data_IF_592242572983
#
_entry.id   IF_592242572983
#
_cell.length_a   1.000
_cell.length_b   1.000
_cell.length_c   1.000
_cell.angle_alpha   90.00
_cell.angle_beta   90.00
_cell.angle_gamma   90.00
#
_symmetry.space_group_name_H-M   'P 1'
#
loop_
_entity.id
_entity.type
_entity.pdbx_description
1 polymer ?
#
# COMPACT_ATOMS: atom_id res chain seq x y z
N UNK A 1 64.11 15.89 -46.97
CA UNK A 1 62.39 15.37 -47.16
C UNK A 1 62.11 14.18 -46.79
N UNK A 2 61.69 14.07 -45.77
CA UNK A 2 61.66 13.31 -45.09
C UNK A 2 59.68 13.24 -45.44
N UNK A 3 59.93 11.62 -45.84
CA UNK A 3 58.56 10.95 -45.88
C UNK A 3 58.07 9.83 -44.59
N UNK A 4 56.81 10.77 -43.34
CA UNK A 4 56.44 9.37 -42.91
C UNK A 4 55.49 8.93 -43.09
N UNK A 5 55.90 7.93 -43.25
CA UNK A 5 54.87 6.46 -43.46
C UNK A 5 54.27 6.22 -42.23
N UNK A 6 52.12 6.52 -42.31
CA UNK A 6 51.93 5.84 -41.14
C UNK A 6 51.12 4.88 -41.23
N UNK A 7 51.54 3.75 -40.65
CA UNK A 7 51.18 2.17 -41.01
C UNK A 7 49.98 1.97 -40.36
N UNK A 8 48.58 1.51 -41.43
CA UNK A 8 47.83 1.44 -40.93
C UNK A 8 47.17 0.47 -40.34
N UNK A 9 47.90 0.15 -39.61
CA UNK A 9 47.77 -1.05 -37.98
C UNK A 9 47.64 -0.16 -36.46
N UNK A 10 47.39 0.76 -37.04
CA UNK A 10 47.81 1.56 -35.70
C UNK A 10 46.35 2.42 -35.33
N UNK A 11 45.52 2.27 -36.52
CA UNK A 11 44.18 2.62 -36.39
C UNK A 11 42.59 1.59 -36.06
N UNK A 12 43.56 0.31 -36.10
CA UNK A 12 42.52 -0.93 -35.91
C UNK A 12 41.56 -0.76 -34.67
N UNK A 13 43.14 -0.95 -33.38
CA UNK A 13 42.87 -1.08 -32.04
C UNK A 13 42.36 0.38 -31.34
N UNK A 14 42.43 1.19 -32.10
CA UNK A 14 41.69 2.44 -31.20
C UNK A 14 39.82 2.33 -31.34
N UNK A 15 39.56 2.23 -33.07
CA UNK A 15 38.38 2.10 -33.41
C UNK A 15 37.64 0.59 -32.50
N UNK A 16 38.40 -0.22 -32.12
CA UNK A 16 37.82 -1.32 -31.00
C UNK A 16 37.44 -1.23 -29.41
N UNK A 17 38.72 -0.54 -29.46
CA UNK A 17 38.28 0.15 -27.49
C UNK A 17 37.14 1.06 -27.59
N UNK A 18 37.17 1.97 -28.46
CA UNK A 18 35.78 3.14 -28.11
C UNK A 18 34.61 2.05 -28.72
N UNK A 19 34.49 1.43 -29.45
CA UNK A 19 33.01 0.08 -29.58
C UNK A 19 32.86 -0.25 -28.39
N UNK A 20 33.70 -0.77 -27.62
CA UNK A 20 33.57 -1.76 -26.96
C UNK A 20 33.25 -1.01 -25.29
N UNK A 21 33.08 0.42 -25.45
CA UNK A 21 33.46 1.69 -24.48
C UNK A 21 31.78 1.60 -24.10
N UNK A 22 31.02 2.17 -25.64
CA UNK A 22 30.20 2.21 -26.19
C UNK A 22 29.04 1.35 -25.59
N UNK A 23 29.48 0.12 -26.04
CA UNK A 23 28.37 -0.93 -25.73
C UNK A 23 28.39 -1.60 -24.74
N UNK A 24 29.27 -1.23 -23.33
CA UNK A 24 29.93 -1.81 -22.04
C UNK A 24 28.52 -0.38 -21.34
N UNK A 25 29.06 1.04 -21.53
CA UNK A 25 28.18 2.16 -21.28
C UNK A 25 26.47 1.75 -21.69
N UNK A 26 26.14 1.18 -22.93
CA UNK A 26 24.87 1.07 -23.16
C UNK A 26 24.24 0.12 -22.40
N UNK A 27 24.93 -1.19 -22.10
CA UNK A 27 24.82 -2.61 -21.13
C UNK A 27 24.28 -1.93 -19.67
N UNK A 28 25.60 -1.16 -19.14
CA UNK A 28 25.03 -0.30 -17.99
C UNK A 28 23.98 0.41 -17.60
N UNK A 29 23.11 1.32 -18.69
CA UNK A 29 22.33 2.33 -19.28
C UNK A 29 21.08 1.39 -19.37
N UNK A 30 20.76 0.11 -19.47
CA UNK A 30 20.03 -1.04 -19.77
C UNK A 30 19.87 -1.87 -18.52
N UNK A 31 20.73 -1.59 -18.06
CA UNK A 31 20.94 -2.35 -16.47
C UNK A 31 19.62 -1.60 -15.41
N UNK A 32 20.34 -0.28 -15.02
CA UNK A 32 19.59 0.46 -14.66
C UNK A 32 18.05 0.59 -14.86
N UNK A 33 17.24 1.03 -15.95
CA UNK A 33 16.41 1.09 -16.70
C UNK A 33 15.45 -0.49 -16.10
N UNK A 34 16.09 -1.55 -15.90
CA UNK A 34 14.91 -2.86 -15.23
C UNK A 34 14.88 -2.72 -14.02
N UNK A 35 15.28 -2.03 -13.18
CA UNK A 35 15.63 -1.86 -11.59
C UNK A 35 14.05 -1.20 -10.59
N UNK A 36 13.58 -0.82 -11.92
CA UNK A 36 12.02 -0.42 -11.21
C UNK A 36 11.43 -1.54 -10.87
N UNK A 37 11.80 -1.74 -9.48
CA UNK A 37 11.05 -2.81 -8.29
C UNK A 37 9.85 -2.40 -8.17
N UNK A 38 9.14 -3.54 -9.53
CA UNK A 38 7.21 -3.23 -9.65
C UNK A 38 7.20 -3.56 -8.04
N UNK A 39 6.64 -2.56 -7.35
CA UNK A 39 6.17 -2.53 -5.45
C UNK A 39 5.06 -3.03 -6.05
N UNK A 40 4.56 -4.10 -4.99
CA UNK A 40 3.29 -4.83 -5.17
C UNK A 40 2.41 -4.10 -4.03
N UNK A 41 1.24 -3.92 -4.51
CA UNK A 41 0.44 -3.08 -3.43
C UNK A 41 -0.52 -3.87 -3.45
N UNK A 42 -0.73 -4.10 -2.11
CA UNK A 42 -2.67 -4.66 -1.85
C UNK A 42 -3.41 -3.51 -1.39
N UNK A 43 -4.67 -3.56 -1.58
CA UNK A 43 -6.02 -2.86 -0.94
C UNK A 43 -6.99 -3.55 -0.49
N UNK A 44 -6.64 -3.68 1.00
CA UNK A 44 -7.33 -4.47 1.82
C UNK A 44 -8.12 -3.92 2.81
N UNK A 45 -9.46 -4.38 2.30
CA UNK A 45 -10.20 -3.37 3.50
C UNK A 45 -11.41 -4.11 3.97
N UNK A 46 -12.01 -3.90 5.25
CA UNK A 46 -12.89 -4.28 6.00
C UNK A 46 -13.98 -3.09 5.62
N UNK A 47 -15.31 -4.12 5.30
CA UNK A 47 -16.59 -3.14 5.29
C UNK A 47 -17.77 -4.54 5.42
N UNK A 48 -18.57 -4.06 6.42
CA UNK A 48 -20.20 -4.14 6.24
C UNK A 48 -20.84 -4.07 5.13
N UNK A 49 -22.15 -4.11 5.25
CA UNK A 49 -23.59 -3.81 4.10
C UNK A 49 -23.37 -2.61 3.77
N UNK A 50 -23.49 -2.07 2.74
CA UNK A 50 -24.02 -0.83 1.74
C UNK A 50 -22.32 -0.50 1.25
N UNK A 51 -21.16 -0.53 1.90
CA UNK A 51 -20.22 -1.22 1.23
C UNK A 51 -19.85 0.19 1.49
N UNK A 52 -19.84 0.91 2.31
CA UNK A 52 -19.21 2.59 2.19
C UNK A 52 -17.51 2.21 1.83
N UNK A 53 -17.00 1.54 3.08
CA UNK A 53 -15.23 1.48 3.12
C UNK A 53 -15.51 0.54 1.44
N UNK A 54 -15.94 -0.85 1.52
CA UNK A 54 -15.32 -1.01 -0.22
C UNK A 54 -15.03 -0.25 -1.46
N UNK A 55 -16.31 1.16 -1.37
CA UNK A 55 -16.66 1.86 -2.41
C UNK A 55 -15.30 2.91 -2.57
N UNK A 56 -14.60 2.90 -1.61
CA UNK A 56 -13.42 3.71 -1.94
C UNK A 56 -12.73 2.70 -2.02
N UNK A 57 -12.22 1.67 -1.30
CA UNK A 57 -11.06 0.74 -1.64
C UNK A 57 -11.53 0.18 -3.01
N UNK A 58 -12.12 -0.03 -4.00
CA UNK A 58 -12.73 0.01 -5.08
C UNK A 58 -12.34 0.90 -5.78
N UNK A 59 -12.24 2.59 -5.39
CA UNK A 59 -12.13 3.97 -5.70
C UNK A 59 -10.01 3.76 -5.99
N UNK A 60 -10.19 3.34 -4.68
CA UNK A 60 -7.94 3.32 -4.52
C UNK A 60 -7.56 2.12 -5.41
N UNK A 61 -8.42 0.89 -5.45
CA UNK A 61 -7.71 -0.27 -6.15
C UNK A 61 -7.67 0.65 -7.71
N UNK A 62 -8.86 1.08 -8.31
CA UNK A 62 -8.62 1.28 -9.33
C UNK A 62 -7.26 2.51 -10.05
N UNK A 63 -7.46 2.88 -9.34
CA UNK A 63 -5.97 4.54 -9.08
C UNK A 63 -4.88 4.08 -8.97
N UNK A 64 -4.85 2.97 -8.06
CA UNK A 64 -3.01 2.16 -7.59
C UNK A 64 -2.98 0.77 -7.97
N UNK A 65 -3.82 0.21 -8.91
CA UNK A 65 -3.59 -1.32 -9.11
C UNK A 65 -3.30 -1.96 -7.82
N UNK A 66 -2.95 -3.33 -8.15
CA UNK A 66 -2.40 -4.33 -7.13
C UNK A 66 -3.46 -4.97 -7.05
N UNK A 67 -3.11 -5.94 -5.65
CA UNK A 67 -4.72 -7.16 -5.71
C UNK A 67 -5.49 -5.82 -4.58
N UNK A 68 -7.01 -6.55 -4.35
CA UNK A 68 -8.19 -6.31 -3.97
C UNK A 68 -8.46 -7.27 -2.78
N UNK A 69 -8.44 -7.21 -1.66
CA UNK A 69 -9.08 -8.12 -0.69
C UNK A 69 -9.24 -7.33 0.52
N UNK A 70 -10.74 -8.42 0.84
CA UNK A 70 -11.70 -8.46 1.46
C UNK A 70 -11.65 -8.72 2.65
N UNK A 71 -11.46 -8.50 4.09
CA UNK A 71 -11.17 -8.40 5.62
C UNK A 71 -12.40 -8.83 5.73
N UNK A 72 -12.58 -10.99 6.06
CA UNK A 72 -14.37 -11.39 6.31
C UNK A 72 -13.75 -11.66 7.59
N UNK A 73 -14.51 -11.63 8.56
CA UNK A 73 -14.75 -12.19 10.10
C UNK A 73 -15.38 -13.93 9.51
N UNK A 74 -14.56 -15.17 10.08
CA UNK A 74 -15.29 -16.30 9.83
C UNK A 74 -17.02 -16.24 9.98
N UNK A 75 -17.10 -15.82 11.57
CA UNK A 75 -18.35 -15.86 11.70
C UNK A 75 -19.02 -14.25 11.20
N UNK A 76 -19.93 -14.46 10.27
CA UNK A 76 -20.06 -13.26 9.53
C UNK A 76 -21.29 -11.54 10.80
N UNK A 77 -21.14 -10.70 10.43
CA UNK A 77 -21.82 -9.97 11.89
C UNK A 77 -22.78 -9.55 11.30
N UNK A 78 -24.27 -9.59 12.38
CA UNK A 78 -25.23 -9.94 12.21
C UNK A 78 -26.32 -9.03 10.56
N UNK A 79 -27.25 -9.32 10.44
CA UNK A 79 -28.10 -8.31 9.54
C UNK A 79 -28.59 -7.23 10.08
N UNK A 80 -28.95 -7.30 11.11
CA UNK A 80 -29.15 -5.89 11.77
C UNK A 80 -28.49 -5.17 12.31
N UNK A 81 -28.70 -3.69 12.29
CA UNK A 81 -27.54 -2.69 13.04
C UNK A 81 -27.62 -2.72 14.10
N UNK A 82 -28.49 -2.36 15.08
CA UNK A 82 -28.94 -3.37 16.52
C UNK A 82 -27.89 -3.92 16.91
N UNK A 83 -27.94 -5.04 16.43
CA UNK A 83 -27.43 -6.44 16.64
C UNK A 83 -26.08 -6.38 15.83
N UNK A 84 -25.52 -5.63 14.98
CA UNK A 84 -24.20 -5.06 14.73
C UNK A 84 -23.35 -4.37 15.74
N UNK A 85 -24.21 -3.83 16.09
CA UNK A 85 -23.88 -2.59 17.59
C UNK A 85 -23.54 -3.31 18.77
N UNK A 86 -24.51 -4.35 19.06
CA UNK A 86 -24.36 -4.71 20.41
C UNK A 86 -23.01 -5.82 20.14
N UNK A 87 -23.03 -6.54 19.06
CA UNK A 87 -21.39 -7.13 18.55
C UNK A 87 -20.40 -6.51 18.95
N UNK A 88 -20.43 -5.34 18.48
CA UNK A 88 -19.47 -4.54 18.26
C UNK A 88 -18.84 -3.73 19.58
N UNK A 89 -19.81 -3.54 20.04
CA UNK A 89 -19.35 -3.17 21.69
C UNK A 89 -18.84 -4.09 22.79
N UNK A 90 -19.49 -5.62 22.59
CA UNK A 90 -19.00 -6.67 23.03
C UNK A 90 -17.47 -6.26 22.74
N UNK A 91 -17.07 -6.91 21.27
CA UNK A 91 -15.65 -7.31 21.05
C UNK A 91 -14.90 -6.02 21.46
N UNK A 92 -15.62 -4.57 21.40
CA UNK A 92 -14.53 -3.81 22.04
C UNK A 92 -14.22 -3.62 23.60
N UNK A 93 -15.27 -3.83 24.51
CA UNK A 93 -15.46 -4.12 25.80
C UNK A 93 -14.44 -5.17 26.61
N UNK A 94 -14.22 -6.45 25.52
CA UNK A 94 -13.99 -7.49 26.13
C UNK A 94 -12.39 -7.93 25.31
N UNK A 95 -12.14 -6.75 24.12
CA UNK A 95 -10.98 -6.52 23.66
C UNK A 95 -10.83 -8.02 23.20
N UNK A 96 -11.94 -8.05 22.31
CA UNK A 96 -12.45 -9.39 21.61
C UNK A 96 -11.58 -9.25 20.29
N UNK A 97 -10.90 -10.46 19.64
CA UNK A 97 -10.52 -10.41 18.12
C UNK A 97 -11.06 -11.15 17.18
N UNK A 98 -12.09 -11.01 16.78
CA UNK A 98 -12.85 -12.05 15.52
C UNK A 98 -12.03 -12.51 14.53
N UNK A 99 -11.93 -13.49 14.30
CA UNK A 99 -11.11 -14.56 13.66
C UNK A 99 -11.31 -14.09 12.38
N UNK A 100 -10.49 -14.28 11.37
CA UNK A 100 -10.66 -13.97 10.02
C UNK A 100 -10.94 -14.92 9.21
N UNK A 101 -12.03 -15.26 8.12
CA UNK A 101 -11.84 -16.36 7.01
C UNK A 101 -11.02 -16.86 6.23
N UNK A 102 -9.65 -15.86 5.98
CA UNK A 102 -8.52 -16.70 5.16
C UNK A 102 -7.74 -15.11 5.35
N UNK A 103 -6.46 -15.66 5.33
CA UNK A 103 -5.29 -14.78 5.05
C UNK A 103 -4.91 -14.59 3.63
N UNK A 104 -4.27 -13.11 3.69
CA UNK A 104 -3.68 -13.05 2.44
C UNK A 104 -2.72 -13.51 2.05
N UNK A 105 -3.21 -14.20 0.77
CA UNK A 105 -1.39 -15.25 0.32
C UNK A 105 -0.35 -14.32 0.03
N UNK A 106 0.63 -15.12 0.27
CA UNK A 106 2.30 -14.05 0.18
C UNK A 106 1.64 -13.04 0.18
N UNK A 107 1.29 -12.73 1.51
CA UNK A 107 1.32 -10.91 2.27
C UNK A 107 2.87 -10.79 2.41
N UNK A 108 3.64 -11.17 2.31
CA UNK A 108 5.03 -10.90 2.20
C UNK A 108 5.92 -10.44 1.14
N UNK A 109 5.29 -10.67 -0.14
CA UNK A 109 5.76 -10.03 -1.51
C UNK A 109 4.95 -8.69 -1.96
N UNK A 110 3.84 -8.12 -0.97
CA UNK A 110 3.05 -6.76 -0.72
C UNK A 110 4.38 -6.08 -0.22
N UNK A 111 4.70 -4.65 -0.48
CA UNK A 111 5.38 -3.51 -0.37
C UNK A 111 4.66 -2.04 0.77
N UNK A 112 3.77 -2.08 -0.56
CA UNK A 112 2.39 -1.01 0.37
C UNK A 112 1.68 -1.68 -0.19
N UNK A 113 0.92 -1.27 2.03
CA UNK A 113 -0.46 -1.97 1.77
C UNK A 113 -1.50 -0.62 2.05
N UNK A 114 -2.98 -0.42 1.10
CA UNK A 114 -3.44 0.35 1.77
C UNK A 114 -5.00 -0.31 2.52
N UNK A 115 -5.14 0.16 3.98
CA UNK A 115 -5.83 -0.25 4.81
C UNK A 115 -6.93 0.61 4.72
N UNK A 116 -7.93 -0.13 4.93
CA UNK A 116 -9.42 0.35 4.33
C UNK A 116 -10.52 -0.20 6.01
N UNK A 117 -10.83 0.95 6.91
CA UNK A 117 -11.33 0.89 8.28
C UNK A 117 -12.36 1.56 8.12
N UNK A 118 -13.35 0.69 8.31
CA UNK A 118 -14.61 1.60 8.82
C UNK A 118 -14.29 1.69 10.32
N UNK A 119 -14.84 3.21 11.20
CA UNK A 119 -14.23 3.25 12.41
C UNK A 119 -15.52 3.16 13.23
N UNK A 120 -15.24 2.21 14.25
CA UNK A 120 -16.28 1.66 15.02
C UNK A 120 -16.15 2.63 16.24
N UNK A 121 -17.23 3.40 16.97
CA UNK A 121 -16.59 3.83 18.23
C UNK A 121 -15.46 4.59 18.22
N UNK A 122 -15.11 5.25 17.43
CA UNK A 122 -14.07 5.96 17.33
C UNK A 122 -12.77 5.11 16.73
N UNK A 123 -12.58 3.75 17.39
CA UNK A 123 -12.04 2.59 16.97
C UNK A 123 -11.83 2.00 15.92
N UNK A 124 -10.73 1.32 15.66
CA UNK A 124 -10.47 0.04 14.70
C UNK A 124 -11.29 -1.31 15.13
N UNK A 125 -12.13 -1.85 14.11
CA UNK A 125 -13.23 -2.80 14.43
C UNK A 125 -12.41 -4.05 14.69
N UNK A 126 -12.57 -5.09 15.94
CA UNK A 126 -11.74 -5.96 16.22
C UNK A 126 -11.60 -6.80 14.98
N UNK A 127 -12.13 -7.49 14.20
CA UNK A 127 -11.71 -7.90 12.85
C UNK A 127 -10.12 -7.72 12.39
N UNK A 128 -10.14 -6.26 12.24
CA UNK A 128 -9.26 -5.28 11.49
C UNK A 128 -8.05 -5.33 12.20
N UNK A 129 -8.07 -5.60 13.91
CA UNK A 129 -7.32 -5.85 14.60
C UNK A 129 -6.71 -7.14 14.38
N UNK A 130 -7.52 -7.68 14.29
CA UNK A 130 -7.15 -9.66 13.83
C UNK A 130 -6.25 -9.73 12.99
N UNK A 131 -6.53 -8.89 11.51
CA UNK A 131 -5.83 -8.79 10.47
C UNK A 131 -4.59 -8.28 10.58
N UNK A 132 -4.17 -7.23 10.88
CA UNK A 132 -3.14 -6.87 11.68
C UNK A 132 -1.69 -7.90 12.14
N UNK A 133 -2.69 -8.21 13.34
CA UNK A 133 -1.91 -9.51 14.37
C UNK A 133 -1.44 -10.41 13.44
N UNK A 134 -2.38 -10.72 12.20
CA UNK A 134 -1.88 -12.32 11.71
C UNK A 134 -0.93 -11.64 10.54
N UNK A 135 -0.45 -10.48 10.10
CA UNK A 135 0.24 -10.37 8.77
C UNK A 135 1.27 -9.35 9.40
N UNK A 136 2.25 -9.68 8.87
CA UNK A 136 3.85 -8.79 8.88
C UNK A 136 4.19 -8.16 8.00
N UNK A 137 3.94 -6.78 8.37
CA UNK A 137 4.02 -5.56 8.68
C UNK A 137 5.60 -4.65 8.71
N UNK A 138 6.28 -5.79 9.11
CA UNK A 138 7.67 -5.05 9.44
C UNK A 138 7.60 -4.11 7.82
N UNK A 139 8.53 -3.28 7.55
CA UNK A 139 9.38 -2.66 6.39
C UNK A 139 8.26 -2.29 5.26
N UNK A 140 6.95 -2.66 5.70
CA UNK A 140 5.97 -2.57 4.65
C UNK A 140 5.57 -0.82 4.88
N UNK A 141 5.24 0.00 3.67
CA UNK A 141 4.28 1.22 3.58
C UNK A 141 3.06 0.97 4.14
N UNK A 142 2.53 1.29 4.84
CA UNK A 142 1.07 1.67 5.49
C UNK A 142 0.38 2.54 5.00
N UNK A 143 -0.65 2.56 4.25
CA UNK A 143 -1.50 3.75 3.93
C UNK A 143 -3.26 3.68 4.69
N UNK A 144 -3.26 4.32 5.89
CA UNK A 144 -4.97 3.98 6.15
C UNK A 144 -5.42 5.10 4.93
N UNK A 145 -6.80 4.74 5.05
CA UNK A 145 -8.03 4.84 4.44
C UNK A 145 -9.16 4.72 5.57
N UNK A 146 -10.04 5.68 6.02
CA UNK A 146 -11.17 5.66 6.54
C UNK A 146 -12.34 5.91 6.54
N UNK A 147 -13.70 5.24 6.71
CA UNK A 147 -14.98 5.55 6.15
C UNK A 147 -15.35 5.87 7.59
N UNK A 148 -16.42 6.60 8.03
CA UNK A 148 -17.30 7.10 9.05
C UNK A 148 -18.51 7.89 8.85
N UNK A 149 -19.01 7.95 9.56
CA UNK A 149 -20.76 8.74 9.26
C UNK A 149 -20.03 10.32 10.38
N UNK A 150 -19.79 10.14 11.32
CA UNK A 150 -19.09 11.63 12.12
C UNK A 150 -17.49 11.55 12.61
N UNK A 151 -17.00 10.35 12.99
CA UNK A 151 -15.61 10.39 13.71
C UNK A 151 -14.42 10.59 12.76
N UNK A 152 -13.63 11.20 13.50
CA UNK A 152 -12.49 11.39 12.92
C UNK A 152 -11.30 10.77 12.49
N UNK A 153 -10.27 10.29 11.33
CA UNK A 153 -9.49 9.60 11.38
C UNK A 153 -8.20 9.71 12.58
N UNK A 154 -7.86 10.93 13.08
CA UNK A 154 -7.33 11.33 14.17
C UNK A 154 -7.02 10.42 15.40
N UNK A 155 -8.61 9.88 15.44
CA UNK A 155 -8.38 8.51 16.63
C UNK A 155 -8.07 7.34 16.15
N UNK A 156 -8.30 7.08 15.09
CA UNK A 156 -7.05 5.61 14.91
C UNK A 156 -5.99 5.90 14.73
N UNK A 157 -5.18 6.85 14.28
CA UNK A 157 -3.75 6.79 14.20
C UNK A 157 -2.75 6.54 15.39
N UNK A 158 -3.31 6.53 16.70
CA UNK A 158 -2.72 6.19 17.53
C UNK A 158 -2.68 4.86 17.94
N UNK A 159 -3.84 4.17 17.55
CA UNK A 159 -3.80 3.26 17.96
C UNK A 159 -2.84 1.84 16.38
N UNK A 160 -2.46 2.65 15.14
CA UNK A 160 -2.34 2.36 14.09
C UNK A 160 -0.71 1.94 14.28
N UNK A 161 -0.62 3.07 14.74
CA UNK A 161 1.21 3.01 15.43
C UNK A 161 1.59 2.47 16.09
N UNK A 162 0.82 2.16 17.44
CA UNK A 162 1.20 0.80 18.36
C UNK A 162 0.86 -0.49 17.86
N UNK A 163 -0.16 -0.75 17.21
CA UNK A 163 0.01 -2.01 16.33
C UNK A 163 1.26 -2.05 15.25
N UNK A 164 1.75 -1.17 14.11
CA UNK A 164 2.09 -1.19 13.42
C UNK A 164 3.73 -0.39 14.07
N UNK A 165 4.54 -0.81 14.86
CA UNK A 165 5.22 -0.13 15.01
C UNK A 165 6.79 -0.57 14.30
N UNK A 166 6.53 -1.34 13.49
CA UNK A 166 7.62 -1.50 12.31
C UNK A 166 7.75 -1.42 10.89
N UNK A 167 6.45 -0.68 10.68
CA UNK A 167 6.09 -0.15 9.34
C UNK A 167 6.22 1.00 9.14
N UNK A 168 5.96 1.21 8.08
CA UNK A 168 5.63 2.70 7.64
C UNK A 168 4.72 3.33 7.79
N UNK A 169 4.33 3.93 8.54
CA UNK A 169 2.68 4.33 8.82
C UNK A 169 2.71 5.70 8.23
N UNK A 170 1.70 6.12 6.83
CA UNK A 170 1.49 7.17 6.02
C UNK A 170 0.15 7.65 6.78
N UNK A 171 0.20 9.20 6.42
CA UNK A 171 -1.05 10.16 6.65
C UNK A 171 -2.44 9.39 6.29
N UNK A 172 -3.34 9.17 6.49
CA UNK A 172 -4.29 9.00 5.87
C UNK A 172 -5.29 9.71 5.35
N UNK A 173 -6.74 8.94 4.45
CA UNK A 173 -7.87 9.92 4.53
C UNK A 173 -8.80 9.71 4.88
N UNK A 174 -9.48 10.20 5.58
CA UNK A 174 -11.23 10.09 6.09
C UNK A 174 -12.08 10.44 4.85
N UNK A 175 -13.56 9.62 4.32
CA UNK A 175 -14.58 9.71 3.46
C UNK A 175 -15.77 9.58 4.58
N UNK A 176 -16.20 10.53 4.77
CA UNK A 176 -17.55 10.85 5.34
C UNK A 176 -18.67 9.68 4.53
N UNK A 177 -19.31 9.10 5.53
CA UNK A 177 -20.85 8.44 4.18
C UNK A 177 -21.54 8.60 3.78
N UNK A 178 -21.59 10.21 4.20
CA UNK A 178 -22.41 11.29 2.81
C UNK A 178 -21.19 11.59 1.41
N UNK A 179 -20.08 11.54 1.72
CA UNK A 179 -19.16 12.24 0.63
C UNK A 179 -18.81 11.00 -0.35
N UNK A 180 -19.17 10.09 0.16
CA UNK A 180 -18.49 8.70 -1.02
C UNK A 180 -18.91 8.74 -1.94
N UNK A 181 -20.31 9.15 -2.69
CA UNK A 181 -19.92 9.01 -3.52
C UNK A 181 -19.34 10.58 -4.66
N UNK A 182 -18.84 11.46 -4.01
CA UNK A 182 -18.48 12.29 -4.34
C UNK A 182 -17.04 12.58 -4.51
N UNK A 183 -16.44 11.22 -3.61
CA UNK A 183 -15.03 11.51 -3.08
C UNK A 183 -13.76 11.00 -4.00
N UNK A 184 -13.74 10.80 -5.13
CA UNK A 184 -13.34 10.56 -6.28
C UNK A 184 -12.11 11.66 -6.58
N UNK A 185 -12.32 13.10 -6.38
CA UNK A 185 -11.17 14.14 -6.68
C UNK A 185 -10.64 14.22 -5.65
N UNK A 186 -11.05 13.98 -4.28
CA UNK A 186 -10.17 13.97 -3.14
C UNK A 186 -9.29 13.04 -2.65
N UNK A 187 -9.71 11.57 -3.32
CA UNK A 187 -9.04 10.19 -3.01
C UNK A 187 -7.85 10.70 -4.53
N UNK A 188 -7.85 11.25 -5.25
CA UNK A 188 -6.69 11.53 -6.35
C UNK A 188 -5.78 12.56 -5.97
N UNK A 189 -6.14 13.72 -5.00
CA UNK A 189 -5.81 14.51 -4.89
C UNK A 189 -4.50 14.06 -3.67
N UNK A 190 -5.25 13.08 -2.80
CA UNK A 190 -4.31 12.21 -1.24
C UNK A 190 -3.41 11.39 -2.21
N UNK A 191 -3.88 10.70 -3.33
CA UNK A 191 -3.04 9.61 -3.41
C UNK A 191 -1.47 10.70 -4.13
N UNK A 192 -1.81 11.36 -4.36
CA UNK A 192 -0.51 12.61 -5.21
C UNK A 192 0.33 13.01 -4.07
N UNK A 193 -0.38 13.44 -2.87
CA UNK A 193 0.57 13.49 -1.89
C UNK A 193 1.55 12.47 -1.62
N UNK A 194 0.86 11.13 -1.56
CA UNK A 194 1.75 9.84 -1.57
C UNK A 194 2.74 9.92 -2.36
N UNK A 195 2.78 10.25 -3.54
CA UNK A 195 3.80 10.10 -4.62
C UNK A 195 5.32 9.87 -4.11
N UNK A 196 5.60 10.81 -3.41
CA UNK A 196 7.52 11.06 -3.79
C UNK A 196 7.62 9.94 -2.65
N UNK A 197 6.65 9.01 -1.67
CA UNK A 197 7.00 8.25 -0.74
C UNK A 197 7.01 6.52 -1.40
N UNK A 198 6.48 6.42 -2.28
CA UNK A 198 6.64 5.70 -3.46
C UNK A 198 7.51 5.39 -4.46
N UNK A 199 8.48 5.93 -4.60
CA UNK A 199 9.48 6.10 -5.36
C UNK A 199 10.85 6.22 -4.59
N UNK A 200 11.08 6.35 -3.31
CA UNK A 200 11.66 6.45 -2.34
C UNK A 200 12.39 5.44 -2.12
N UNK A 201 13.84 4.60 -2.51
CA UNK A 201 14.60 3.48 -2.33
C UNK A 201 14.25 3.14 -0.69
N UNK A 202 14.08 1.88 -0.01
CA UNK A 202 14.65 1.53 1.27
C UNK A 202 15.95 1.98 1.17
N UNK A 203 16.57 2.77 2.10
CA UNK A 203 17.58 2.84 3.06
C UNK A 203 17.70 1.46 3.90
N UNK A 204 19.10 0.62 2.56
CA UNK A 204 18.95 -0.36 3.57
C UNK A 204 19.94 -0.15 5.01
N UNK A 205 19.42 -0.46 5.93
CA UNK A 205 20.25 -0.77 7.85
C UNK A 205 20.54 -1.86 8.13
#
# INVERSE_FOLDING_TARGET
MYKFSITTSQISLWGHKCILFLFLGMLFSFANLHARENKKVLVAYFSLRGGVTKQVAEEIHRKVGGDLFRIEPEVPYPSEYSDVVARAKEERNNDVYPKIKRKVPRFAAYDTIYLGIPIWFGQLPGVVKTFIAQHDFRGKVVVPFATSGKSGIAKLMPHLTQMLPKSRLMEGILILKNEVDTSAPRIDQWLRTLQPYRETPKKDS
#
